data_IF_192844159747
#
_entry.id   IF_192844159747
#
_cell.length_a   1.000
_cell.length_b   1.000
_cell.length_c   1.000
_cell.angle_alpha   90.00
_cell.angle_beta   90.00
_cell.angle_gamma   90.00
#
_symmetry.space_group_name_H-M   'P 1'
#
loop_
_entity.id
_entity.type
_entity.pdbx_description
1 polymer ?
#
# COMPACT_ATOMS: atom_id res chain seq x y z
N UNK A 1 -6.86 -18.68 11.21
CA UNK A 1 -5.56 -17.53 11.21
C UNK A 1 -6.02 -17.48 9.66
N UNK A 2 -5.93 -16.05 8.85
CA UNK A 2 -6.17 -15.51 7.84
C UNK A 2 -4.72 -14.70 7.52
N UNK A 3 -4.63 -15.11 6.11
CA UNK A 3 -3.31 -14.17 5.60
C UNK A 3 -3.95 -13.44 4.84
N UNK A 4 -4.09 -11.87 4.68
CA UNK A 4 -4.35 -11.20 3.41
C UNK A 4 -3.82 -10.36 2.84
N UNK A 5 -3.97 -10.97 1.58
CA UNK A 5 -2.63 -9.32 0.44
C UNK A 5 -3.94 -8.41 -0.28
N UNK A 6 -3.15 -7.51 0.22
CA UNK A 6 -3.49 -5.92 -0.51
C UNK A 6 -2.49 -5.36 -1.73
N UNK A 7 -2.83 -5.21 -2.55
CA UNK A 7 -1.81 -5.08 -3.70
C UNK A 7 -2.54 -3.46 -4.03
N UNK A 8 -1.79 -2.70 -3.48
CA UNK A 8 -2.28 -1.36 -3.90
C UNK A 8 -1.57 -0.39 -5.28
N UNK A 9 -1.78 -0.11 -6.46
CA UNK A 9 -1.12 0.55 -7.42
C UNK A 9 -1.30 2.14 -6.79
N UNK A 10 -0.23 2.59 -7.67
CA UNK A 10 -0.03 3.97 -7.28
C UNK A 10 0.15 5.14 -8.29
N UNK A 11 -0.16 6.19 -8.45
CA UNK A 11 0.20 6.94 -9.56
C UNK A 11 1.06 8.11 -8.36
N UNK A 12 2.39 8.63 -8.81
CA UNK A 12 2.39 9.61 -7.70
C UNK A 12 3.04 10.56 -9.59
N UNK A 13 1.50 11.76 -9.49
CA UNK A 13 1.75 12.77 -10.81
C UNK A 13 3.04 13.44 -10.36
N UNK A 14 3.53 13.82 -9.24
CA UNK A 14 4.56 15.17 -9.26
C UNK A 14 6.05 14.52 -9.35
N UNK A 15 5.56 13.37 -9.40
CA UNK A 15 7.42 12.46 -9.18
C UNK A 15 8.40 13.05 -10.58
N UNK A 16 9.61 13.47 -10.09
CA UNK A 16 10.44 13.74 -11.99
C UNK A 16 11.94 12.64 -11.25
N UNK A 17 11.51 11.74 -10.50
CA UNK A 17 13.18 11.13 -10.31
C UNK A 17 12.86 9.94 -9.18
N UNK A 18 13.44 8.86 -9.57
CA UNK A 18 13.35 7.52 -8.51
C UNK A 18 13.34 7.78 -7.26
N UNK A 19 14.58 9.03 -7.01
CA UNK A 19 14.01 9.21 -5.36
C UNK A 19 13.06 10.15 -4.92
N UNK A 20 12.58 10.98 -5.69
CA UNK A 20 11.06 11.86 -5.22
C UNK A 20 10.23 10.60 -4.78
N UNK A 21 9.75 9.76 -5.77
CA UNK A 21 8.98 8.52 -5.74
C UNK A 21 9.46 7.84 -4.46
N UNK A 22 11.06 7.39 -3.87
CA UNK A 22 11.22 6.45 -2.49
C UNK A 22 10.85 7.78 -1.18
N UNK A 23 10.77 8.99 -1.15
CA UNK A 23 9.95 9.80 -0.32
C UNK A 23 8.91 9.66 0.18
N UNK A 24 8.27 9.85 -1.33
CA UNK A 24 6.60 9.37 -0.98
C UNK A 24 6.36 7.88 -0.57
N UNK A 25 7.43 6.83 -0.95
CA UNK A 25 6.92 5.56 -0.25
C UNK A 25 7.00 5.33 1.01
N UNK A 26 8.03 6.12 1.48
CA UNK A 26 8.67 5.76 2.72
C UNK A 26 7.67 6.53 3.69
N UNK A 27 6.96 7.92 3.08
CA UNK A 27 6.29 8.79 3.92
C UNK A 27 4.98 7.90 4.20
N UNK A 28 4.93 7.18 2.84
CA UNK A 28 3.16 5.76 3.19
C UNK A 28 3.92 4.83 4.31
N UNK A 29 4.95 3.91 4.01
CA UNK A 29 5.32 3.08 5.04
C UNK A 29 5.63 3.31 6.14
N UNK A 30 6.02 4.66 6.55
CA UNK A 30 6.25 5.27 8.15
C UNK A 30 4.54 5.54 8.50
N UNK A 31 3.63 5.61 8.02
CA UNK A 31 2.05 5.87 8.20
C UNK A 31 1.53 4.68 8.07
N UNK A 32 1.90 3.66 7.86
CA UNK A 32 1.20 2.16 7.64
C UNK A 32 1.90 1.75 8.77
N UNK A 33 2.88 2.33 9.31
CA UNK A 33 3.87 1.24 10.78
C UNK A 33 2.71 1.14 11.79
N UNK A 34 1.51 2.31 11.76
CA UNK A 34 0.44 1.82 13.24
C UNK A 34 -0.58 0.88 13.06
N UNK A 35 -0.56 0.25 12.05
CA UNK A 35 -1.07 -0.99 11.35
C UNK A 35 -0.25 -2.24 11.55
N UNK A 36 -1.47 -3.64 11.77
CA UNK A 36 -0.45 -4.76 12.03
C UNK A 36 -0.38 -5.36 10.43
N UNK A 37 0.56 -4.78 9.74
CA UNK A 37 0.69 -5.06 7.99
C UNK A 37 2.14 -5.30 8.17
N UNK A 38 2.51 -6.24 6.87
CA UNK A 38 4.01 -5.70 6.12
C UNK A 38 3.81 -5.06 4.82
N UNK A 39 4.73 -4.26 4.44
CA UNK A 39 4.67 -3.13 3.30
C UNK A 39 5.61 -3.52 2.62
N UNK A 40 5.59 -4.11 1.07
CA UNK A 40 6.69 -3.77 0.81
C UNK A 40 6.39 -3.05 -1.00
N UNK A 41 7.53 -2.33 -1.66
CA UNK A 41 7.31 -2.06 -2.91
C UNK A 41 7.60 -3.53 -4.43
N UNK A 42 6.22 -3.42 -4.95
CA UNK A 42 6.50 -5.17 -6.10
C UNK A 42 6.57 -5.01 -7.12
N UNK A 43 6.30 -3.61 -7.75
CA UNK A 43 6.28 -3.77 -9.09
C UNK A 43 6.95 -1.98 -9.39
N UNK A 44 7.37 -2.00 -10.39
CA UNK A 44 7.22 -0.68 -11.17
C UNK A 44 8.26 0.17 -10.68
N UNK A 45 9.68 -0.43 -9.77
CA UNK A 45 10.58 -0.26 -9.13
C UNK A 45 11.34 1.04 -9.77
N UNK A 46 11.32 0.84 -11.19
CA UNK A 46 12.26 1.77 -12.31
C UNK A 46 11.68 2.71 -12.73
N UNK A 47 10.34 3.29 -12.17
CA UNK A 47 9.33 4.03 -12.87
C UNK A 47 9.12 5.22 -11.91
N UNK A 48 9.16 6.45 -12.30
CA UNK A 48 9.21 7.71 -11.57
C UNK A 48 7.57 7.67 -10.78
N UNK A 49 6.68 7.83 -12.14
CA UNK A 49 5.46 8.00 -11.16
C UNK A 49 4.75 6.90 -11.04
N UNK A 50 4.72 5.47 -10.77
CA UNK A 50 4.26 4.29 -10.81
C UNK A 50 4.56 3.91 -9.88
N UNK A 51 4.33 3.04 -8.85
CA UNK A 51 4.21 2.25 -7.89
C UNK A 51 3.68 1.13 -7.52
N UNK A 52 3.54 -0.19 -7.10
CA UNK A 52 2.37 -0.75 -6.50
C UNK A 52 3.27 -1.37 -5.21
N UNK A 53 2.21 -1.63 -3.92
CA UNK A 53 2.84 -1.98 -2.92
C UNK A 53 1.88 -3.21 -2.73
N UNK A 54 2.58 -4.29 -1.64
CA UNK A 54 2.04 -5.10 -1.16
C UNK A 54 1.94 -5.21 0.37
N UNK A 55 0.94 -5.21 1.10
CA UNK A 55 0.51 -5.09 2.11
C UNK A 55 -0.17 -6.24 3.06
N UNK A 56 0.54 -7.04 3.77
CA UNK A 56 -0.35 -7.96 4.33
C UNK A 56 -0.24 -7.91 5.52
N UNK A 57 -1.70 -8.59 5.72
CA UNK A 57 -2.05 -8.87 7.47
C UNK A 57 -2.21 -9.99 7.92
N UNK A 58 -1.73 -10.34 9.31
CA UNK A 58 -2.26 -11.76 9.31
C UNK A 58 -3.41 -11.69 10.34
N UNK A 59 -4.43 -12.18 10.49
CA UNK A 59 -6.01 -11.79 11.28
C UNK A 59 -6.39 -13.06 11.84
N UNK A 60 -7.63 -12.46 12.69
CA UNK A 60 -8.04 -14.30 13.51
C UNK A 60 -9.56 -14.27 12.37
N UNK A 61 -10.11 -13.18 11.46
CA UNK A 61 -11.09 -13.24 10.43
C UNK A 61 -10.87 -12.33 9.18
N UNK A 62 -11.85 -13.12 8.37
CA UNK A 62 -11.53 -12.17 6.94
C UNK A 62 -12.23 -10.63 6.96
N UNK A 63 -13.43 -10.62 7.77
CA UNK A 63 -13.78 -9.35 8.25
C UNK A 63 -12.88 -8.02 8.88
N UNK A 64 -12.15 -9.28 9.89
CA UNK A 64 -11.02 -8.35 10.51
C UNK A 64 -9.98 -7.68 9.49
N UNK A 65 -9.43 -8.81 8.71
CA UNK A 65 -8.17 -8.30 7.74
C UNK A 65 -8.94 -7.14 6.47
N UNK A 66 -9.76 -7.28 6.31
CA UNK A 66 -10.76 -6.65 5.36
C UNK A 66 -10.44 -5.06 5.39
N UNK A 67 -11.14 -5.18 7.06
CA UNK A 67 -11.12 -4.04 7.64
C UNK A 67 -10.04 -3.20 7.50
N UNK A 68 -8.92 -4.16 8.28
CA UNK A 68 -7.24 -3.41 8.49
C UNK A 68 -6.87 -2.70 6.64
N UNK A 69 -7.34 -3.62 5.53
CA UNK A 69 -6.41 -3.12 4.55
C UNK A 69 -7.28 -1.90 3.85
N UNK A 70 -8.74 -2.25 4.57
CA UNK A 70 -9.63 -0.61 4.30
C UNK A 70 -8.74 0.66 4.53
N UNK A 71 -8.55 0.42 5.94
CA UNK A 71 -7.73 1.67 6.69
C UNK A 71 -6.26 1.68 5.89
N UNK A 72 -5.41 0.91 5.63
CA UNK A 72 -4.66 0.98 5.30
C UNK A 72 -4.64 1.88 3.55
N UNK A 73 -5.66 1.55 2.87
CA UNK A 73 -5.63 2.09 1.54
C UNK A 73 -6.05 3.94 1.74
N UNK A 74 -7.12 3.69 2.65
CA UNK A 74 -7.43 4.94 3.13
C UNK A 74 -6.27 6.14 3.66
N UNK A 75 -5.04 5.82 4.27
CA UNK A 75 -4.01 6.03 4.95
C UNK A 75 -3.07 6.29 4.02
N UNK A 76 -2.90 5.24 3.03
CA UNK A 76 -2.28 5.36 1.62
C UNK A 76 -3.08 7.04 0.55
N UNK A 77 -4.41 7.19 0.81
CA UNK A 77 -4.97 8.20 0.20
C UNK A 77 -4.90 9.65 0.72
N UNK A 78 -4.46 9.36 2.11
CA UNK A 78 -4.09 10.46 2.85
C UNK A 78 -3.09 11.16 2.63
N UNK A 79 -1.62 10.60 2.09
CA UNK A 79 -0.59 11.37 1.89
C UNK A 79 -0.76 12.23 0.66
N UNK A 80 -1.28 11.96 -0.39
CA UNK A 80 -1.59 12.83 -1.34
C UNK A 80 -2.92 12.35 -2.16
N UNK A 81 -3.81 13.62 -2.23
CA UNK A 81 -5.40 13.14 -3.00
C UNK A 81 -5.14 12.51 -4.74
N UNK A 82 -5.94 11.11 -5.06
CA UNK A 82 -5.30 10.95 -6.38
C UNK A 82 -4.54 9.44 -6.06
N UNK A 83 -3.50 9.68 -5.17
CA UNK A 83 -2.17 8.58 -4.89
C UNK A 83 -2.76 7.04 -5.70
N UNK A 84 -3.92 6.60 -5.06
CA UNK A 84 -4.13 5.30 -5.03
C UNK A 84 -5.26 5.12 -6.23
N UNK A 85 -4.72 4.65 -7.25
CA UNK A 85 -5.42 3.84 -8.72
C UNK A 85 -6.18 2.77 -8.72
N UNK A 86 -5.77 1.81 -8.33
CA UNK A 86 -6.37 0.65 -7.78
C UNK A 86 -5.80 -0.16 -6.66
N UNK A 87 -6.87 -1.36 -6.23
CA UNK A 87 -6.83 -1.84 -4.81
C UNK A 87 -7.20 -3.39 -5.46
N UNK A 88 -6.32 -4.52 -5.18
CA UNK A 88 -6.72 -5.60 -5.10
C UNK A 88 -6.49 -6.33 -3.80
N UNK A 89 -7.68 -7.56 -3.38
CA UNK A 89 -7.21 -8.26 -2.03
C UNK A 89 -7.59 -9.69 -2.54
N UNK A 90 -6.45 -10.22 -1.57
CA UNK A 90 -6.37 -11.94 -1.88
C UNK A 90 -6.60 -12.37 -0.74
N UNK A 91 -6.93 -13.37 -0.31
CA UNK A 91 -6.47 -14.11 0.64
C UNK A 91 -5.76 -15.69 0.24
N UNK A 92 -4.71 -15.62 1.46
CA UNK A 92 -3.66 -16.53 0.98
C UNK A 92 -3.93 -18.36 1.92
N UNK A 93 -4.59 -17.30 2.88
CA UNK A 93 -4.93 -18.87 3.71
C UNK A 93 -6.53 -18.59 4.64
#
# INVERSE_FOLDING_TARGET
>A
MVVGLLTVELHVAGSQSLKEKRMVLRRIKDRLKKFNVAVSEVEHQDLWQRAALAVVTVSTDQAHADREHAACADEIERVEPGLVTRTEVEFLT
#
